data_IF_976983515913
#
_entry.id   IF_976983515913
#
_cell.length_a   1.000
_cell.length_b   1.000
_cell.length_c   1.000
_cell.angle_alpha   90.00
_cell.angle_beta   90.00
_cell.angle_gamma   90.00
#
_symmetry.space_group_name_H-M   'P 1'
#
loop_
_entity.id
_entity.type
_entity.pdbx_description
1 polymer ?
#
# COMPACT_ATOMS: atom_id res chain seq x y z
N UNK A 1 4.04 54.93 16.66
CA UNK A 1 4.61 53.15 17.25
C UNK A 1 5.64 52.69 16.59
N UNK A 2 6.40 52.17 17.05
CA UNK A 2 8.21 52.44 16.19
C UNK A 2 7.77 50.90 15.28
N UNK A 3 7.97 51.01 14.04
CA UNK A 3 8.42 49.38 13.01
C UNK A 3 8.80 48.47 13.80
N UNK A 4 9.72 48.33 14.69
CA UNK A 4 9.97 46.84 15.56
C UNK A 4 9.16 46.81 15.85
N UNK A 5 8.34 47.09 16.71
CA UNK A 5 7.16 46.39 17.47
C UNK A 5 6.54 45.55 16.32
N UNK A 6 5.98 46.29 15.21
CA UNK A 6 5.29 45.65 14.24
C UNK A 6 6.06 44.12 13.60
N UNK A 7 7.37 44.35 13.82
CA UNK A 7 8.27 43.61 13.25
C UNK A 7 8.49 42.54 14.40
N UNK A 8 8.10 42.93 15.46
CA UNK A 8 8.50 41.58 16.72
C UNK A 8 7.13 40.97 16.68
N UNK A 9 6.30 41.08 16.98
CA UNK A 9 4.36 41.13 16.87
C UNK A 9 4.17 39.83 15.37
N UNK A 10 5.00 40.19 14.25
CA UNK A 10 4.89 39.15 13.21
C UNK A 10 5.37 38.54 12.91
N UNK A 11 6.55 38.25 14.24
CA UNK A 11 7.41 37.03 13.73
C UNK A 11 7.23 35.94 14.90
N UNK A 12 6.76 37.04 16.54
CA UNK A 12 5.78 35.86 17.08
C UNK A 12 4.56 35.11 17.02
N UNK A 13 4.07 35.76 16.13
CA UNK A 13 2.13 35.29 15.18
C UNK A 13 2.81 33.94 14.48
N UNK A 14 3.81 34.31 13.66
CA UNK A 14 4.97 33.09 12.79
C UNK A 14 5.05 31.96 12.59
N UNK A 15 5.50 32.61 14.53
CA UNK A 15 6.59 31.31 15.11
C UNK A 15 5.40 30.44 15.32
N UNK A 16 4.60 31.18 16.29
CA UNK A 16 3.35 30.50 17.01
C UNK A 16 2.46 29.87 15.45
N UNK A 17 2.63 30.47 14.61
CA UNK A 17 1.25 29.21 13.65
C UNK A 17 2.63 28.71 13.12
N UNK A 18 3.51 28.56 13.24
CA UNK A 18 4.18 27.19 12.95
C UNK A 18 4.72 26.25 14.29
N UNK A 19 4.50 26.39 15.14
CA UNK A 19 4.56 25.54 16.85
C UNK A 19 2.81 24.86 16.51
N UNK A 20 1.83 25.29 16.14
CA UNK A 20 0.24 25.05 16.37
C UNK A 20 0.22 23.89 14.97
N UNK A 21 1.20 24.61 13.61
CA UNK A 21 0.91 23.37 12.96
C UNK A 21 1.52 22.16 13.38
N UNK A 22 2.90 22.38 13.87
CA UNK A 22 3.76 21.16 14.22
C UNK A 22 2.92 20.46 15.52
N UNK A 23 2.17 20.98 16.14
CA UNK A 23 1.62 19.88 17.81
C UNK A 23 0.00 19.48 17.03
N UNK A 24 -0.28 20.01 15.94
CA UNK A 24 -1.80 19.15 15.70
C UNK A 24 -1.27 17.79 14.58
N UNK A 25 0.37 17.73 14.01
CA UNK A 25 0.61 16.87 13.16
C UNK A 25 0.03 15.12 14.23
N UNK A 26 -0.82 15.06 13.72
CA UNK A 26 -1.30 13.29 13.86
C UNK A 26 0.18 12.65 13.44
N UNK A 27 0.85 12.43 14.27
CA UNK A 27 2.07 11.28 13.60
C UNK A 27 1.90 9.97 13.70
N UNK A 28 1.82 9.30 12.80
CA UNK A 28 2.04 7.61 13.06
C UNK A 28 3.62 7.41 12.87
N UNK A 29 3.97 6.21 14.20
CA UNK A 29 5.64 6.25 13.82
C UNK A 29 6.22 5.61 12.94
N UNK A 30 7.02 5.88 12.53
CA UNK A 30 7.90 5.33 11.62
C UNK A 30 7.88 4.09 11.47
N UNK A 31 8.22 3.19 12.36
CA UNK A 31 8.83 1.74 12.83
C UNK A 31 7.55 1.60 14.12
N UNK A 32 7.01 0.15 14.28
CA UNK A 32 6.80 -0.58 15.85
C UNK A 32 7.82 -0.09 16.96
N UNK A 33 7.43 0.03 18.45
CA UNK A 33 8.34 0.19 18.78
C UNK A 33 8.77 -1.59 19.06
N UNK A 34 10.25 -1.43 19.46
CA UNK A 34 11.25 -2.70 19.30
C UNK A 34 10.64 -3.86 20.51
N UNK A 35 10.05 -3.41 21.83
CA UNK A 35 10.10 -3.66 22.61
C UNK A 35 8.83 -4.76 23.40
N UNK A 36 7.59 -4.28 22.49
CA UNK A 36 6.85 -5.07 22.72
C UNK A 36 7.03 -6.76 21.69
N UNK A 37 7.25 -7.51 23.00
CA UNK A 37 7.91 -9.00 21.84
C UNK A 37 6.77 -9.58 21.29
N UNK A 38 7.04 -9.14 19.58
CA UNK A 38 6.23 -9.53 18.67
C UNK A 38 6.76 -10.74 18.21
N UNK A 39 5.72 -11.79 18.75
CA UNK A 39 5.91 -13.34 18.90
C UNK A 39 6.16 -13.76 17.26
N UNK A 40 5.73 -13.39 16.24
CA UNK A 40 5.50 -13.44 15.25
C UNK A 40 6.12 -13.03 13.99
N UNK A 41 6.92 -13.07 13.25
CA UNK A 41 7.44 -12.81 11.89
C UNK A 41 6.91 -12.00 11.28
N UNK A 42 5.14 -11.77 11.33
CA UNK A 42 4.17 -11.00 10.54
C UNK A 42 3.22 -10.59 12.17
N UNK A 43 3.29 -9.17 12.54
CA UNK A 43 2.15 -9.18 13.93
C UNK A 43 1.14 -8.78 13.33
N UNK A 44 -0.04 -9.12 14.19
CA UNK A 44 -1.54 -8.89 13.28
C UNK A 44 -1.99 -7.98 14.50
N UNK A 45 -1.81 -6.72 14.05
CA UNK A 45 -2.07 -5.44 14.89
C UNK A 45 -3.73 -5.33 16.24
N UNK A 46 -4.53 -6.39 15.46
CA UNK A 46 -5.46 -6.77 16.47
C UNK A 46 -5.30 -7.63 18.14
N UNK A 47 -4.13 -8.34 17.76
CA UNK A 47 -3.59 -9.17 18.93
C UNK A 47 -2.99 -8.30 20.05
N UNK A 48 -2.97 -6.42 19.63
CA UNK A 48 -2.75 -6.14 21.00
C UNK A 48 -3.23 -4.65 20.90
N UNK A 49 -3.94 -4.54 19.49
CA UNK A 49 -4.81 -2.96 19.65
C UNK A 49 -6.51 -3.69 19.39
N UNK A 50 -7.61 -2.32 20.16
CA UNK A 50 -8.52 -3.36 19.70
C UNK A 50 -8.96 -2.59 18.01
N UNK A 51 -9.82 -3.21 17.79
CA UNK A 51 -9.77 -3.44 16.00
C UNK A 51 -10.31 -2.06 15.63
N UNK A 52 -10.57 -1.02 16.03
CA UNK A 52 -10.40 0.21 16.23
C UNK A 52 -10.37 1.35 16.74
N UNK A 53 -9.28 2.59 16.51
CA UNK A 53 -9.51 3.54 17.34
C UNK A 53 -9.97 4.78 16.35
N UNK A 54 -10.09 5.81 17.05
CA UNK A 54 -10.12 7.37 16.51
C UNK A 54 -9.46 7.38 15.05
N UNK A 55 -8.22 7.20 15.28
CA UNK A 55 -7.39 7.65 14.32
C UNK A 55 -7.20 5.94 13.21
N UNK A 56 -7.16 5.03 13.29
CA UNK A 56 -6.91 3.70 12.41
C UNK A 56 -8.06 2.50 12.91
N UNK A 57 -8.18 2.08 12.09
CA UNK A 57 -9.27 0.41 11.91
C UNK A 57 -8.29 -0.44 11.76
N UNK A 58 -7.03 -0.75 12.80
CA UNK A 58 -6.07 -1.96 12.80
C UNK A 58 -6.37 -3.25 12.20
N UNK A 59 -8.14 -3.71 12.62
CA UNK A 59 -8.45 -4.61 11.51
C UNK A 59 -8.11 -4.61 9.89
N UNK A 60 -8.24 -3.37 9.66
CA UNK A 60 -8.06 -3.37 8.54
C UNK A 60 -6.38 -3.78 7.65
N UNK A 61 -6.01 -3.89 8.34
CA UNK A 61 -4.67 -4.28 8.15
C UNK A 61 -3.95 -5.94 8.31
N UNK A 62 -4.81 -6.40 8.59
CA UNK A 62 -4.65 -8.05 8.43
C UNK A 62 -4.60 -8.47 7.34
N UNK A 63 -3.51 -9.48 7.02
CA UNK A 63 -3.12 -9.60 5.74
C UNK A 63 -3.59 -11.11 5.40
N UNK A 64 -5.29 -10.57 5.47
CA UNK A 64 -5.98 -11.97 5.53
C UNK A 64 -5.38 -12.58 3.38
N UNK A 65 -6.60 -13.91 3.51
CA UNK A 65 -6.09 -14.52 2.47
C UNK A 65 -6.24 -13.90 0.81
N UNK A 66 -7.36 -12.77 1.46
CA UNK A 66 -7.70 -11.69 -0.05
C UNK A 66 -6.98 -10.35 0.28
N UNK A 67 -6.15 -10.51 1.03
CA UNK A 67 -5.75 -8.44 1.60
C UNK A 67 -4.90 -7.83 -0.11
N UNK A 68 -4.23 -9.01 -0.90
CA UNK A 68 -3.61 -8.85 -2.28
C UNK A 68 -4.68 -7.70 -2.81
N UNK A 69 -5.87 -8.45 -3.02
CA UNK A 69 -6.68 -7.46 -3.80
C UNK A 69 -7.84 -6.52 -3.21
N UNK A 70 -7.58 -7.03 -1.76
CA UNK A 70 -8.46 -5.36 -1.14
C UNK A 70 -7.54 -4.53 -0.68
N UNK A 71 -6.36 -4.72 -0.86
CA UNK A 71 -5.54 -3.67 -0.05
C UNK A 71 -5.34 -1.86 -0.50
N UNK A 72 -5.92 -2.15 -1.69
CA UNK A 72 -6.21 -0.64 -2.69
C UNK A 72 -7.02 0.31 -1.60
N UNK A 73 -7.83 -0.24 -1.12
CA UNK A 73 -8.76 0.75 -0.49
C UNK A 73 -8.30 0.90 1.24
N UNK A 74 -7.58 0.37 1.57
CA UNK A 74 -6.82 0.60 3.24
C UNK A 74 -5.02 1.46 2.63
N UNK A 75 -4.30 0.74 1.63
CA UNK A 75 -3.59 2.00 1.34
C UNK A 75 -3.64 3.13 0.88
N UNK A 76 -4.74 3.22 0.35
CA UNK A 76 -5.36 4.72 -0.58
C UNK A 76 -5.60 5.54 0.64
N UNK A 77 -5.84 5.45 2.32
CA UNK A 77 -6.36 5.96 3.03
C UNK A 77 -5.08 6.18 4.12
N UNK A 78 -4.21 5.40 4.30
CA UNK A 78 -3.05 4.85 5.33
C UNK A 78 -2.10 4.03 5.07
N UNK A 79 -1.22 4.48 3.63
CA UNK A 79 -0.16 4.13 2.65
C UNK A 79 0.88 4.17 3.86
N UNK A 80 1.19 5.00 4.77
CA UNK A 80 2.26 5.09 5.48
C UNK A 80 2.16 3.58 6.76
N UNK A 81 1.50 3.32 7.01
CA UNK A 81 1.15 2.05 7.77
C UNK A 81 2.22 0.98 7.87
N UNK A 82 1.53 1.22 6.10
CA UNK A 82 2.75 -0.67 5.48
C UNK A 82 4.22 0.16 5.34
N UNK A 83 4.63 1.60 5.46
CA UNK A 83 5.88 2.08 5.52
C UNK A 83 6.80 1.47 7.09
N UNK A 84 5.64 0.67 8.07
CA UNK A 84 6.52 0.42 8.97
C UNK A 84 7.03 -1.26 9.01
N UNK A 85 7.04 -1.56 7.57
CA UNK A 85 7.15 -2.79 7.75
C UNK A 85 7.58 -3.09 6.19
N UNK A 86 7.43 -2.65 5.29
CA UNK A 86 7.28 -2.21 3.87
C UNK A 86 8.01 -1.33 3.22
N UNK A 87 9.21 -1.72 2.70
CA UNK A 87 9.66 -0.85 1.79
C UNK A 87 8.74 -0.10 0.46
N UNK A 88 9.10 0.87 0.14
CA UNK A 88 8.83 1.74 -1.31
C UNK A 88 8.98 0.40 -2.38
N UNK A 89 9.99 -0.40 -2.58
CA UNK A 89 9.85 -1.63 -3.80
C UNK A 89 9.11 -2.65 -3.31
N UNK A 90 8.76 -3.33 -2.56
CA UNK A 90 7.47 -3.84 -2.03
C UNK A 90 6.87 -3.54 -3.07
N UNK A 91 5.69 -2.03 -3.10
CA UNK A 91 5.11 -1.27 -3.96
C UNK A 91 5.33 -1.83 -5.25
N UNK A 92 6.54 -1.59 -5.45
CA UNK A 92 7.11 -1.27 -6.62
C UNK A 92 6.76 -2.70 -7.85
N UNK A 93 7.00 -3.40 -6.65
CA UNK A 93 6.83 -5.11 -7.51
C UNK A 93 5.66 -5.55 -8.77
N UNK A 94 4.32 -4.78 -8.08
CA UNK A 94 3.32 -4.93 -8.69
C UNK A 94 2.83 -3.17 -9.38
N UNK A 95 3.34 -1.78 -8.79
CA UNK A 95 2.93 -0.77 -9.10
C UNK A 95 3.93 -0.30 -9.86
N UNK A 96 4.94 -1.03 -10.38
CA UNK A 96 5.90 -0.55 -11.89
C UNK A 96 5.27 -0.58 -12.81
N UNK A 97 4.94 0.83 -13.34
CA UNK A 97 4.79 1.34 -14.47
C UNK A 97 5.91 0.55 -15.62
N UNK A 98 5.31 -0.39 -16.38
CA UNK A 98 6.52 -0.56 -17.78
C UNK A 98 7.74 -2.21 -17.37
N UNK A 99 7.33 -2.64 -16.52
CA UNK A 99 8.12 -3.80 -16.02
C UNK A 99 7.03 -5.31 -16.08
N UNK A 100 7.27 -5.76 -17.10
CA UNK A 100 6.38 -6.57 -17.01
C UNK A 100 6.58 -8.07 -15.48
N UNK A 101 5.07 -8.44 -14.70
CA UNK A 101 5.33 -8.74 -13.53
C UNK A 101 6.07 -10.65 -13.87
N UNK A 102 6.90 -10.68 -13.90
CA UNK A 102 7.41 -12.29 -13.79
C UNK A 102 7.78 -12.79 -12.36
N UNK A 103 6.73 -13.28 -11.39
CA UNK A 103 7.27 -13.96 -10.14
C UNK A 103 7.31 -15.18 -11.09
N UNK A 104 7.40 -15.62 -11.99
CA UNK A 104 8.34 -17.03 -12.50
C UNK A 104 9.92 -16.90 -12.57
N UNK A 105 10.31 -15.44 -12.71
CA UNK A 105 11.39 -15.27 -12.38
C UNK A 105 11.79 -14.83 -10.63
N UNK A 106 11.13 -13.89 -10.22
CA UNK A 106 11.25 -13.53 -8.67
C UNK A 106 10.78 -14.28 -7.50
N UNK A 107 9.28 -14.75 -7.31
CA UNK A 107 8.92 -15.61 -6.35
C UNK A 107 8.59 -16.87 -6.89
N UNK A 108 9.37 -17.90 -7.62
CA UNK A 108 8.55 -19.08 -8.13
C UNK A 108 8.18 -19.85 -7.47
N UNK A 109 8.70 -20.00 -6.02
CA UNK A 109 7.77 -21.21 -5.22
C UNK A 109 7.21 -20.55 -4.15
N UNK A 110 6.33 -19.44 -4.22
CA UNK A 110 5.44 -18.77 -3.91
C UNK A 110 3.84 -19.03 -4.49
N UNK A 111 3.61 -19.99 -3.50
CA UNK A 111 1.74 -20.49 -3.82
C UNK A 111 0.56 -18.98 -3.84
N UNK A 112 1.18 -17.86 -3.30
CA UNK A 112 -0.11 -16.45 -3.18
C UNK A 112 -1.22 -17.08 -4.41
N UNK A 113 -2.11 -17.17 -3.64
CA UNK A 113 -3.44 -17.61 -4.70
C UNK A 113 -4.06 -16.71 -5.37
N UNK A 114 -3.66 -14.97 -5.11
CA UNK A 114 -4.50 -14.39 -5.88
C UNK A 114 -2.84 -13.73 -6.61
N UNK A 115 -1.98 -13.82 -7.51
CA UNK A 115 -1.26 -13.60 -7.55
C UNK A 115 -1.57 -13.65 -9.70
N UNK A 116 -1.91 -12.36 -10.09
CA UNK A 116 -1.87 -12.52 -11.60
C UNK A 116 -0.98 -12.89 -12.55
N UNK A 117 0.29 -13.51 -12.11
CA UNK A 117 1.34 -13.61 -12.85
C UNK A 117 2.28 -14.72 -12.22
N UNK A 118 1.90 -15.90 -11.98
CA UNK A 118 2.74 -16.93 -11.41
C UNK A 118 3.12 -17.65 -12.14
N UNK A 119 4.34 -18.60 -11.91
CA UNK A 119 4.97 -19.67 -13.26
C UNK A 119 4.44 -20.17 -13.90
N UNK A 120 3.08 -20.75 -13.45
CA UNK A 120 2.21 -21.27 -14.94
C UNK A 120 1.04 -21.13 -15.27
N UNK A 121 0.89 -19.45 -15.17
CA UNK A 121 -0.12 -18.13 -15.12
C UNK A 121 -0.94 -19.04 -16.32
N UNK A 122 -0.13 -18.95 -17.35
CA UNK A 122 -0.63 -19.14 -19.15
C UNK A 122 -2.02 -20.43 -18.42
N UNK A 123 -1.72 -21.90 -17.78
CA UNK A 123 -2.39 -22.45 -17.64
C UNK A 123 -3.37 -22.21 -16.71
N UNK A 124 -3.61 -21.43 -15.87
CA UNK A 124 -4.58 -20.50 -15.43
C UNK A 124 -5.73 -19.34 -16.03
N UNK A 125 -4.68 -19.16 -16.51
CA UNK A 125 -5.60 -17.78 -17.32
C UNK A 125 -7.06 -17.97 -17.78
N UNK A 126 -7.02 -19.11 -18.36
CA UNK A 126 -8.64 -19.34 -18.82
C UNK A 126 -9.57 -19.30 -17.77
N UNK A 127 -9.23 -19.80 -16.51
CA UNK A 127 -9.83 -20.08 -15.09
C UNK A 127 -10.22 -18.02 -15.19
N UNK A 128 -9.10 -17.56 -14.78
CA UNK A 128 -8.83 -16.27 -13.94
C UNK A 128 -9.82 -15.14 -14.79
N UNK A 129 -9.47 -15.35 -16.34
CA UNK A 129 -9.84 -14.68 -17.18
C UNK A 129 -11.48 -14.61 -17.54
N UNK A 130 -12.11 -15.77 -17.16
CA UNK A 130 -13.48 -16.30 -17.16
C UNK A 130 -14.09 -15.33 -16.03
N UNK A 131 -13.53 -15.39 -14.84
CA UNK A 131 -13.85 -15.28 -13.54
C UNK A 131 -14.18 -13.83 -13.38
N UNK A 132 -12.87 -13.11 -13.82
CA UNK A 132 -12.72 -11.26 -14.11
C UNK A 132 -11.37 -11.15 -14.86
N UNK A 133 -12.10 -11.16 -16.32
CA UNK A 133 -10.50 -10.21 -16.88
C UNK A 133 -10.26 -8.48 -16.93
N UNK A 134 -11.20 -7.96 -16.33
CA UNK A 134 -10.83 -6.96 -16.02
C UNK A 134 -9.71 -6.24 -15.03
N UNK A 135 -9.64 -7.58 -14.31
CA UNK A 135 -8.30 -7.32 -13.35
C UNK A 135 -7.26 -7.26 -14.06
N UNK A 136 -7.09 -7.91 -15.15
CA UNK A 136 -5.80 -8.24 -15.64
C UNK A 136 -5.84 -6.63 -16.83
N UNK A 137 -6.26 -5.77 -17.27
CA UNK A 137 -6.99 -4.85 -18.33
C UNK A 137 -5.99 -3.52 -17.60
N UNK A 138 -6.29 -2.99 -16.73
CA UNK A 138 -5.53 -2.67 -15.71
C UNK A 138 -3.69 -1.94 -16.11
N UNK A 139 -3.28 -3.11 -16.68
CA UNK A 139 -1.81 -3.35 -16.88
C UNK A 139 -1.51 -3.90 -17.98
N UNK A 140 -2.82 -4.74 -18.85
CA UNK A 140 -2.34 -5.25 -20.04
C UNK A 140 -3.09 -4.39 -21.04
N UNK A 141 -4.19 -3.44 -20.65
CA UNK A 141 -5.03 -3.01 -21.65
C UNK A 141 -5.76 -4.15 -22.34
N UNK A 142 -6.98 -2.70 -23.48
CA UNK A 142 -7.94 -4.15 -23.51
C UNK A 142 -7.31 -5.03 -24.48
N UNK A 143 -8.06 -6.01 -24.51
CA UNK A 143 -8.08 -7.27 -25.55
C UNK A 143 -8.01 -7.09 -26.69
N UNK A 144 -8.48 -6.18 -27.51
CA UNK A 144 -8.75 -5.97 -28.94
C UNK A 144 -7.45 -4.89 -29.27
N UNK A 145 -6.96 -4.67 -28.56
CA UNK A 145 -5.74 -3.86 -29.01
C UNK A 145 -4.01 -3.74 -28.43
N UNK A 146 -4.04 -4.83 -27.07
CA UNK A 146 -3.08 -5.02 -26.43
C UNK A 146 -2.00 -5.61 -27.01
N UNK A 147 -1.10 -5.94 -27.09
CA UNK A 147 -0.06 -6.53 -27.92
C UNK A 147 0.49 -8.14 -26.66
N UNK A 148 -0.47 -8.36 -25.63
CA UNK A 148 -0.64 -9.36 -24.87
C UNK A 148 -1.84 -10.05 -25.03
N UNK A 149 -2.80 -9.37 -25.90
CA UNK A 149 -3.90 -10.34 -25.72
C UNK A 149 -4.19 -10.50 -27.07
N UNK A 150 -4.33 -9.76 -28.09
CA UNK A 150 -4.50 -9.49 -29.33
C UNK A 150 -4.16 -10.66 -29.73
N UNK A 151 -2.65 -11.07 -29.96
CA UNK A 151 -2.00 -12.49 -30.41
C UNK A 151 -3.12 -14.00 -30.69
N UNK A 152 -4.11 -13.63 -28.94
CA UNK A 152 -5.17 -15.32 -29.11
C UNK A 152 -6.58 -14.41 -29.25
N UNK A 153 -6.71 -13.38 -29.06
CA UNK A 153 -8.39 -12.41 -28.52
C UNK A 153 -8.46 -11.61 -29.94
N UNK A 154 -7.92 -11.55 -30.96
CA UNK A 154 -8.42 -10.78 -32.24
C UNK A 154 -8.58 -9.02 -31.75
#
# INVERSE_FOLDING_TARGET
MPVRFLIALVTTVATLGVLYACSSSNYLPAQHPADVGLSHIRPICVDCHESRSDKLAYADFNHTPTFATTHRSVASRSAQVCAMCHQQSFCNECHATGIELKPSLKNQSETFRGMPHRGDYQSRHVIDGRLDPTSCYRCHGNPKASETCRPCHG
#
